data_IF_774044867338
#
_entry.id   IF_774044867338
#
_cell.length_a   1.000
_cell.length_b   1.000
_cell.length_c   1.000
_cell.angle_alpha   90.00
_cell.angle_beta   90.00
_cell.angle_gamma   90.00
#
_symmetry.space_group_name_H-M   'P 1'
#
loop_
_entity.id
_entity.type
_entity.pdbx_description
1 polymer ?
#
# COMPACT_ATOMS: atom_id res chain seq x y z
N UNK A 1 11.04 -17.86 -0.36
CA UNK A 1 12.07 -16.69 0.34
C UNK A 1 11.01 -16.49 1.76
N UNK A 2 12.45 -16.41 2.51
CA UNK A 2 12.44 -16.68 4.11
C UNK A 2 12.45 -15.37 4.70
N UNK A 3 13.47 -14.05 3.87
CA UNK A 3 13.87 -13.00 4.19
C UNK A 3 14.27 -11.89 3.10
N UNK A 4 13.97 -10.61 3.09
CA UNK A 4 14.09 -9.70 2.02
C UNK A 4 15.84 -8.73 2.75
N UNK A 5 16.44 -8.89 2.26
CA UNK A 5 17.55 -7.86 2.72
C UNK A 5 17.81 -6.60 2.02
N UNK A 6 18.20 -5.29 2.94
CA UNK A 6 17.89 -4.20 2.28
C UNK A 6 17.87 -4.11 0.97
N UNK A 7 19.26 -4.42 0.66
CA UNK A 7 19.84 -3.84 -1.09
C UNK A 7 18.49 -4.46 -1.67
N UNK A 8 17.68 -5.64 -1.56
CA UNK A 8 16.83 -5.85 -2.06
C UNK A 8 15.36 -5.22 -1.96
N UNK A 9 15.33 -4.00 -0.75
CA UNK A 9 14.09 -3.29 -0.77
C UNK A 9 13.49 -2.17 -2.72
N UNK A 10 15.22 -1.65 -3.11
CA UNK A 10 13.92 -1.44 -4.34
C UNK A 10 13.59 -2.59 -4.94
N UNK A 11 14.32 -3.52 -5.25
CA UNK A 11 13.47 -4.57 -6.07
C UNK A 11 12.20 -5.07 -5.59
N UNK A 12 11.54 -4.93 -4.68
CA UNK A 12 10.46 -5.26 -3.82
C UNK A 12 9.60 -3.85 -4.19
N UNK A 13 10.03 -3.01 -4.42
CA UNK A 13 9.15 -1.67 -4.57
C UNK A 13 9.32 -1.65 -6.16
N UNK A 14 9.80 -1.69 -6.80
CA UNK A 14 9.81 -2.15 -8.46
C UNK A 14 8.91 -2.88 -8.92
N UNK A 15 8.58 -3.89 -8.00
CA UNK A 15 7.51 -5.36 -8.13
C UNK A 15 6.25 -4.01 -8.07
N UNK A 16 5.96 -3.65 -7.04
CA UNK A 16 5.03 -2.65 -6.65
C UNK A 16 4.84 -1.82 -7.75
N UNK A 17 5.97 -0.92 -8.24
CA UNK A 17 5.71 0.07 -9.27
C UNK A 17 5.14 -0.26 -10.51
N UNK A 18 5.73 -1.20 -11.20
CA UNK A 18 5.40 -2.15 -12.38
C UNK A 18 4.00 -2.65 -12.26
N UNK A 19 3.46 -2.65 -11.14
CA UNK A 19 2.11 -3.16 -11.46
C UNK A 19 1.21 -1.81 -11.43
N UNK A 20 1.77 -0.63 -10.87
CA UNK A 20 0.87 0.30 -10.69
C UNK A 20 1.10 1.16 -12.22
N UNK A 21 2.25 1.22 -13.14
CA UNK A 21 2.87 1.10 -14.30
C UNK A 21 1.31 0.05 -15.24
N UNK A 22 1.51 -0.96 -15.43
CA UNK A 22 0.74 -1.58 -15.93
C UNK A 22 -1.43 -1.41 -15.62
N UNK A 23 -0.68 -1.22 -14.14
CA UNK A 23 -2.80 -1.03 -14.16
C UNK A 23 -3.37 0.40 -14.11
N UNK A 24 -2.29 1.59 -14.41
CA UNK A 24 -2.58 2.77 -14.95
C UNK A 24 -4.02 3.14 -15.07
N UNK A 25 -4.43 2.51 -16.58
CA UNK A 25 -5.47 3.26 -17.35
C UNK A 25 -6.62 2.33 -16.51
N UNK A 26 -6.71 1.13 -15.99
CA UNK A 26 -8.06 0.36 -15.20
C UNK A 26 -7.97 1.35 -13.96
N UNK A 27 -7.16 1.66 -12.92
CA UNK A 27 -7.65 2.64 -11.85
C UNK A 27 -7.87 4.22 -12.42
N UNK A 28 -7.67 4.81 -13.57
CA UNK A 28 -7.65 5.96 -14.29
C UNK A 28 -8.86 5.89 -14.80
N UNK A 29 -9.46 4.83 -14.66
CA UNK A 29 -11.22 4.19 -15.42
C UNK A 29 -11.62 4.05 -14.42
N UNK A 30 -11.59 3.70 -13.64
CA UNK A 30 -12.56 3.87 -12.42
C UNK A 30 -12.54 4.60 -11.80
N UNK A 31 -11.81 5.64 -11.16
CA UNK A 31 -11.33 6.87 -10.98
C UNK A 31 -12.58 8.02 -11.82
N UNK A 32 -12.47 8.14 -12.88
CA UNK A 32 -13.31 8.71 -13.40
C UNK A 32 -14.43 8.27 -13.86
N UNK A 33 -15.01 7.38 -13.24
CA UNK A 33 -16.22 7.34 -12.97
C UNK A 33 -16.95 8.30 -11.47
N UNK A 34 -16.29 8.35 -10.51
CA UNK A 34 -16.36 9.09 -9.05
C UNK A 34 -15.69 10.12 -8.88
N UNK A 35 -14.28 10.16 -9.75
CA UNK A 35 -13.55 11.30 -9.14
C UNK A 35 -12.97 11.60 -10.03
N UNK A 36 -11.73 12.34 -10.69
CA UNK A 36 -11.11 13.55 -11.42
C UNK A 36 -10.66 12.42 -12.37
N UNK A 37 -10.49 11.01 -12.11
CA UNK A 37 -9.79 10.26 -13.44
C UNK A 37 -8.22 9.95 -13.06
N UNK A 38 -7.19 10.39 -12.42
CA UNK A 38 -5.86 10.77 -12.15
C UNK A 38 -5.62 9.80 -11.10
N UNK A 39 -6.04 8.92 -10.16
CA UNK A 39 -5.26 8.02 -9.57
C UNK A 39 -4.34 7.16 -10.27
N UNK A 40 -4.62 7.04 -11.15
CA UNK A 40 -3.74 5.35 -12.28
C UNK A 40 -2.38 6.39 -12.33
N UNK A 41 -2.39 7.59 -12.60
CA UNK A 41 -1.32 8.38 -13.18
C UNK A 41 -0.65 8.89 -11.35
N UNK A 42 -1.64 9.28 -10.74
CA UNK A 42 -0.35 9.37 -9.25
C UNK A 42 0.29 7.96 -8.62
N UNK A 43 -0.69 6.79 -8.77
CA UNK A 43 0.12 5.93 -8.21
C UNK A 43 1.40 5.14 -9.09
N UNK A 44 1.39 5.29 -10.59
CA UNK A 44 1.88 4.55 -11.54
C UNK A 44 3.32 5.83 -11.12
N UNK A 45 3.24 7.11 -11.33
CA UNK A 45 4.22 8.22 -10.82
C UNK A 45 4.74 7.86 -10.10
N UNK A 46 4.02 7.70 -8.42
CA UNK A 46 4.70 7.74 -7.33
C UNK A 46 5.53 6.58 -6.92
N UNK A 47 4.52 4.84 -7.14
CA UNK A 47 5.03 3.90 -7.26
C UNK A 47 6.38 3.78 -7.76
N UNK A 48 6.18 4.03 -9.63
CA UNK A 48 7.57 3.79 -10.10
C UNK A 48 8.49 4.60 -9.76
N UNK A 49 8.61 5.53 -9.19
CA UNK A 49 9.79 6.51 -8.72
C UNK A 49 10.53 6.34 -7.45
N UNK A 50 9.94 5.04 -6.83
CA UNK A 50 10.34 4.35 -5.57
C UNK A 50 11.58 4.27 -5.45
N UNK A 51 11.99 2.62 -6.87
CA UNK A 51 12.82 2.61 -6.62
C UNK A 51 14.01 2.61 -7.07
N UNK A 52 14.32 4.06 -7.40
CA UNK A 52 15.00 5.26 -7.89
C UNK A 52 15.51 5.70 -6.72
N UNK A 53 14.81 6.53 -6.06
CA UNK A 53 14.60 7.25 -4.87
C UNK A 53 14.89 6.27 -4.01
N UNK A 54 14.88 4.97 -3.37
CA UNK A 54 15.54 4.03 -2.48
C UNK A 54 17.05 3.54 -2.72
N UNK A 55 17.08 3.80 -4.19
CA UNK A 55 18.94 3.28 -4.73
C UNK A 55 19.73 4.88 -4.20
N UNK A 56 18.98 5.98 -4.13
CA UNK A 56 19.78 7.14 -3.79
C UNK A 56 19.60 7.42 -2.72
N UNK A 57 18.78 6.97 -1.80
CA UNK A 57 18.91 6.93 -0.54
C UNK A 57 19.62 6.13 0.37
N UNK A 58 20.04 4.62 -0.33
CA UNK A 58 20.38 3.93 0.41
C UNK A 58 21.71 3.67 1.09
N UNK A 59 22.50 4.58 0.87
CA UNK A 59 24.06 5.08 1.06
C UNK A 59 23.95 5.98 2.51
N UNK A 60 22.61 6.63 2.45
CA UNK A 60 22.13 7.91 3.79
C UNK A 60 21.32 6.89 4.75
N UNK A 61 20.64 5.72 4.48
CA UNK A 61 20.21 4.89 5.37
C UNK A 61 21.29 3.93 5.67
N UNK A 62 22.34 4.03 5.36
CA UNK A 62 23.23 3.00 6.07
C UNK A 62 23.24 1.51 6.63
N UNK A 63 22.41 0.92 5.64
CA UNK A 63 21.41 -0.36 5.92
C UNK A 63 20.45 -0.18 6.84
N UNK A 64 19.63 0.72 7.45
CA UNK A 64 18.61 0.68 8.20
C UNK A 64 17.44 1.08 7.16
N UNK A 65 16.60 -0.59 6.92
CA UNK A 65 14.97 -0.45 5.76
C UNK A 65 14.44 0.75 6.95
N UNK A 66 14.33 1.11 8.24
CA UNK A 66 12.99 1.89 8.26
C UNK A 66 13.50 2.81 8.17
N UNK A 67 14.60 3.53 8.02
CA UNK A 67 15.43 5.22 6.96
C UNK A 67 14.88 5.17 5.74
N UNK A 68 15.25 3.94 5.15
CA UNK A 68 15.05 4.26 3.50
C UNK A 68 13.67 4.31 2.95
N UNK A 69 12.94 3.69 3.98
CA UNK A 69 11.41 3.55 3.88
C UNK A 69 10.83 5.58 4.15
N UNK A 70 11.20 5.82 5.42
CA UNK A 70 11.27 6.83 5.49
C UNK A 70 11.35 8.46 4.60
N UNK A 71 13.01 8.16 4.25
CA UNK A 71 13.09 8.98 3.51
C UNK A 71 12.29 9.20 1.46
N UNK A 72 12.48 7.84 1.74
CA UNK A 72 11.81 7.51 0.17
C UNK A 72 9.89 8.16 0.45
N UNK A 73 9.58 7.89 0.98
CA UNK A 73 8.26 8.04 1.59
C UNK A 73 8.17 9.69 1.57
N UNK A 74 8.88 10.57 2.03
CA UNK A 74 9.23 11.89 2.14
C UNK A 74 9.02 12.57 1.01
N UNK A 75 10.28 12.05 -0.12
CA UNK A 75 10.58 11.91 -1.34
C UNK A 75 9.20 11.92 -2.61
N UNK A 76 8.22 10.90 -2.31
CA UNK A 76 7.13 10.66 -3.17
C UNK A 76 6.21 11.41 -2.23
N UNK A 77 5.94 11.80 -1.57
CA UNK A 77 4.80 12.91 -1.17
C UNK A 77 5.13 14.27 -1.63
N UNK A 78 6.42 14.74 -1.91
CA UNK A 78 6.72 15.81 -2.31
C UNK A 78 6.50 15.46 -3.98
N UNK A 79 6.59 14.49 -4.59
CA UNK A 79 6.78 14.02 -6.57
C UNK A 79 5.03 14.16 -6.56
N UNK A 80 4.07 13.30 -5.81
CA UNK A 80 2.72 13.31 -5.91
C UNK A 80 1.78 13.94 -4.82
N UNK A 81 1.50 15.47 -5.14
CA UNK A 81 1.09 16.30 -4.00
C UNK A 81 -0.19 16.20 -4.17
N UNK A 82 -0.86 14.74 -4.36
CA UNK A 82 -2.56 14.54 -4.31
C UNK A 82 -3.11 13.22 -2.90
N UNK A 83 -4.40 13.58 -2.75
CA UNK A 83 -4.75 13.04 -1.35
C UNK A 83 -4.52 11.64 -1.32
N UNK A 84 -4.58 11.10 -2.26
CA UNK A 84 -3.99 9.44 -2.62
C UNK A 84 -2.15 8.87 -2.34
N UNK A 85 -1.59 10.42 -2.88
CA UNK A 85 -0.33 10.18 -2.67
C UNK A 85 0.34 10.51 -1.59
N UNK A 86 -0.48 11.27 -1.08
CA UNK A 86 0.15 11.52 0.57
C UNK A 86 -0.20 10.67 1.58
N UNK A 87 -1.49 9.68 1.44
CA UNK A 87 -1.76 8.53 2.12
C UNK A 87 -1.04 7.82 2.33
N UNK A 88 -0.73 7.16 0.58
CA UNK A 88 0.59 6.08 0.17
C UNK A 88 1.73 6.41 1.66
N UNK A 89 1.94 7.72 0.57
CA UNK A 89 3.62 8.19 1.19
C UNK A 89 3.24 8.04 2.71
N UNK A 90 2.47 8.75 3.40
CA UNK A 90 2.26 8.58 4.89
C UNK A 90 2.13 7.39 5.58
N UNK A 91 1.48 6.26 4.74
CA UNK A 91 1.41 4.95 4.90
C UNK A 91 3.07 4.34 4.92
N UNK A 92 4.05 4.43 3.72
CA UNK A 92 5.73 4.22 3.64
C UNK A 92 5.73 4.36 4.76
N UNK A 93 6.05 5.50 5.39
CA UNK A 93 6.70 6.45 6.23
C UNK A 93 6.74 5.88 7.71
N UNK A 94 4.96 5.63 7.91
CA UNK A 94 4.98 5.19 8.91
C UNK A 94 5.14 3.36 9.15
N UNK A 95 5.00 2.88 8.13
CA UNK A 95 5.94 1.22 8.14
C UNK A 95 6.92 1.41 8.27
N UNK A 96 7.97 2.55 7.81
CA UNK A 96 9.38 2.56 8.01
C UNK A 96 9.28 2.82 9.53
N UNK A 97 8.95 3.27 10.00
CA UNK A 97 9.08 3.24 11.21
C UNK A 97 8.73 2.90 11.99
N UNK A 98 7.78 1.52 11.88
CA UNK A 98 8.02 0.07 12.47
C UNK A 98 8.97 -0.50 12.37
N UNK A 99 10.02 -0.38 11.48
CA UNK A 99 11.00 -1.29 10.44
C UNK A 99 12.57 -0.26 11.38
N UNK A 100 12.70 0.24 12.09
CA UNK A 100 13.56 1.36 12.46
C UNK A 100 14.82 0.34 12.66
N UNK A 101 16.18 0.71 12.31
CA UNK A 101 17.08 -0.65 12.84
C UNK A 101 16.87 -1.44 12.31
N UNK A 102 15.93 -1.88 11.69
CA UNK A 102 15.93 -3.71 10.92
C UNK A 102 16.42 -3.58 9.40
N UNK A 103 17.41 -4.39 9.35
CA UNK A 103 18.47 -4.74 8.02
C UNK A 103 17.91 -5.99 7.34
N UNK A 104 17.04 -6.44 7.82
CA UNK A 104 15.83 -7.52 6.88
C UNK A 104 14.78 -7.48 7.00
N UNK A 105 13.47 -8.12 6.51
CA UNK A 105 12.11 -7.79 7.06
C UNK A 105 12.08 -9.56 6.42
N UNK A 106 11.85 -10.06 7.50
CA UNK A 106 10.81 -11.35 7.49
C UNK A 106 9.61 -11.11 7.84
N UNK A 107 9.14 -12.56 8.17
CA UNK A 107 7.74 -12.44 8.36
C UNK A 107 6.57 -11.35 9.69
N UNK A 108 7.67 -11.41 10.39
CA UNK A 108 7.09 -10.47 12.04
C UNK A 108 7.40 -9.04 11.12
N UNK A 109 8.75 -8.41 10.78
CA UNK A 109 9.07 -7.32 10.04
C UNK A 109 7.94 -6.91 9.25
N UNK A 110 7.34 -7.69 7.95
CA UNK A 110 6.70 -7.17 6.95
C UNK A 110 5.47 -6.86 7.89
N UNK A 111 4.97 -7.95 8.83
CA UNK A 111 3.52 -7.93 9.66
C UNK A 111 3.27 -6.45 10.47
N UNK A 112 4.99 -6.22 10.93
CA UNK A 112 5.27 -4.59 11.45
C UNK A 112 5.05 -3.55 10.71
N UNK A 113 5.49 -3.53 9.32
CA UNK A 113 5.28 -3.07 7.94
C UNK A 113 3.83 -2.70 7.62
N UNK A 114 2.97 -3.65 7.84
CA UNK A 114 1.57 -3.53 7.02
C UNK A 114 0.99 -2.94 7.93
N UNK A 115 1.00 -3.21 9.35
CA UNK A 115 0.25 -2.47 10.36
C UNK A 115 1.06 -0.80 10.22
N UNK A 116 1.83 -0.98 10.58
CA UNK A 116 2.12 0.77 10.19
C UNK A 116 1.65 1.23 9.10
N UNK A 117 1.53 0.58 8.24
CA UNK A 117 0.85 1.48 7.13
C UNK A 117 0.01 1.62 7.35
N UNK A 118 -0.94 0.92 7.95
CA UNK A 118 -2.48 0.74 7.87
C UNK A 118 -2.46 2.00 8.79
N UNK A 119 -2.04 1.99 10.08
CA UNK A 119 -1.93 2.69 10.97
C UNK A 119 -1.90 4.31 10.36
N UNK A 120 -0.62 4.59 9.42
CA UNK A 120 -0.37 5.85 8.64
C UNK A 120 -1.65 6.39 7.90
N UNK A 121 -2.10 5.60 6.91
CA UNK A 121 -3.01 5.96 6.16
C UNK A 121 -4.56 6.10 6.85
N UNK A 122 -5.03 5.42 7.93
CA UNK A 122 -5.73 6.18 9.09
C UNK A 122 -5.61 7.32 9.87
N UNK A 123 -4.89 7.24 10.20
CA UNK A 123 -3.88 8.59 10.79
C UNK A 123 -4.01 10.08 10.00
N UNK A 124 -3.32 10.01 8.61
CA UNK A 124 -3.68 10.72 7.71
C UNK A 124 -5.14 10.62 7.02
N UNK A 125 -5.90 10.19 6.56
CA UNK A 125 -6.94 9.67 6.32
C UNK A 125 -8.39 10.16 6.84
N UNK A 126 -7.86 9.70 8.53
CA UNK A 126 -9.17 10.01 9.36
C UNK A 126 -10.11 8.73 8.94
N UNK A 127 -9.86 8.04 8.24
CA UNK A 127 -10.69 6.96 8.06
C UNK A 127 -10.92 5.84 8.81
N UNK A 128 -12.61 5.13 8.68
CA UNK A 128 -12.57 3.85 9.33
C UNK A 128 -13.01 3.06 8.41
N UNK A 129 -12.70 1.48 9.31
CA UNK A 129 -13.09 0.26 8.38
C UNK A 129 -14.48 0.71 7.71
N UNK A 130 -15.40 0.15 6.44
CA UNK A 130 -16.91 0.26 5.98
C UNK A 130 -16.41 1.66 5.38
N UNK A 131 -16.38 2.56 5.62
CA UNK A 131 -16.92 4.15 4.79
C UNK A 131 -15.97 4.45 3.33
N UNK A 132 -15.66 2.83 2.88
CA UNK A 132 -15.38 3.02 1.26
C UNK A 132 -14.52 3.40 0.76
N UNK A 133 -13.21 3.12 1.35
CA UNK A 133 -11.88 3.62 1.43
C UNK A 133 -10.74 2.54 0.98
N UNK A 134 -9.12 2.88 0.70
CA UNK A 134 -8.10 2.52 0.49
C UNK A 134 -8.10 1.54 2.39
N UNK A 135 -8.49 1.99 3.10
CA UNK A 135 -8.45 1.54 4.24
C UNK A 135 -9.14 0.22 4.62
N UNK A 136 -10.10 0.36 3.70
CA UNK A 136 -10.89 -1.28 3.54
C UNK A 136 -10.43 -2.28 3.22
N UNK A 137 -9.16 -1.89 2.53
CA UNK A 137 -8.26 -3.32 1.53
C UNK A 137 -7.01 -3.61 2.82
N UNK A 138 -6.29 -2.50 2.90
CA UNK A 138 -5.20 -2.46 3.84
C UNK A 138 -5.21 -2.75 5.11
N UNK A 139 -6.47 -2.70 5.46
CA UNK A 139 -6.79 -2.72 7.67
C UNK A 139 -6.94 -4.39 7.26
N UNK A 140 -7.69 -5.21 6.62
CA UNK A 140 -7.57 -6.31 6.63
C UNK A 140 -6.36 -7.11 6.17
N UNK A 141 -5.71 -6.71 5.26
CA UNK A 141 -4.39 -7.30 5.09
C UNK A 141 -3.71 -6.91 6.34
N UNK A 142 -3.60 -6.28 7.05
CA UNK A 142 -2.24 -6.19 7.74
C UNK A 142 -2.92 -6.65 9.40
N UNK A 143 -4.16 -7.19 9.25
CA UNK A 143 -4.89 -7.20 10.33
C UNK A 143 -4.48 -9.42 10.09
N UNK A 144 -4.58 -9.79 8.87
CA UNK A 144 -4.47 -11.21 8.62
C UNK A 144 -3.30 -11.15 8.51
N UNK A 145 -2.03 -10.80 8.21
CA UNK A 145 -0.53 -10.79 8.15
C UNK A 145 -0.34 -11.08 9.89
N UNK A 146 -0.71 -9.85 10.68
CA UNK A 146 -0.44 -10.45 12.21
C UNK A 146 -1.06 -11.25 12.83
N UNK A 147 -2.19 -11.78 12.39
CA UNK A 147 -2.55 -12.88 12.36
C UNK A 147 -1.78 -14.76 12.25
N UNK A 148 -1.37 -14.41 11.42
CA UNK A 148 -0.52 -15.38 10.37
C UNK A 148 0.89 -15.65 11.14
N UNK A 149 1.79 -14.62 11.53
CA UNK A 149 2.95 -14.61 11.72
C UNK A 149 3.01 -14.74 13.31
N UNK A 150 1.71 -14.33 13.90
CA UNK A 150 1.62 -15.29 15.60
C UNK A 150 1.63 -16.95 15.60
N UNK A 151 0.96 -16.78 14.58
CA UNK A 151 0.61 -18.45 14.21
C UNK A 151 1.79 -19.59 13.86
N UNK A 152 3.25 -18.47 13.52
CA UNK A 152 4.12 -19.05 12.71
C UNK A 152 4.77 -18.88 11.32
N UNK A 153 3.75 -18.60 10.93
CA UNK A 153 3.67 -18.93 8.93
C UNK A 153 5.00 -18.18 8.92
N UNK A 154 5.37 -18.80 7.63
CA UNK A 154 6.06 -18.18 7.08
C UNK A 154 6.02 -16.86 6.07
N UNK A 155 7.31 -15.93 5.50
CA UNK A 155 7.10 -14.55 4.85
C UNK A 155 5.86 -14.68 3.78
N UNK A 156 5.70 -15.66 2.93
CA UNK A 156 5.41 -16.36 1.56
C UNK A 156 3.68 -16.49 1.91
N UNK A 157 3.63 -17.14 3.03
CA UNK A 157 2.14 -17.62 3.92
C UNK A 157 1.59 -16.20 4.72
N UNK A 158 2.58 -15.34 4.99
CA UNK A 158 1.69 -14.08 6.06
C UNK A 158 1.26 -12.88 4.57
N UNK A 159 2.32 -13.04 3.74
CA UNK A 159 1.96 -12.61 2.50
C UNK A 159 0.56 -12.41 1.46
N UNK A 160 0.62 -13.91 1.44
CA UNK A 160 -0.33 -14.60 0.71
C UNK A 160 -2.18 -14.55 1.49
N UNK A 161 -2.48 -14.70 2.82
CA UNK A 161 -3.46 -14.55 3.70
C UNK A 161 -3.47 -12.92 3.64
N UNK A 162 -2.49 -12.13 3.67
CA UNK A 162 -2.94 -10.75 3.61
C UNK A 162 -3.46 -10.38 2.18
N UNK A 163 -2.58 -10.69 1.25
CA UNK A 163 -3.48 -10.79 -0.15
C UNK A 163 -4.90 -10.74 0.03
N UNK A 164 -4.87 -11.98 0.27
CA UNK A 164 -6.36 -12.60 0.01
C UNK A 164 -7.30 -11.93 0.87
N UNK A 165 -7.06 -11.41 2.00
CA UNK A 165 -7.60 -10.22 2.42
C UNK A 165 -8.26 -8.91 1.95
N UNK A 166 -6.90 -8.23 1.94
CA UNK A 166 -7.56 -7.50 0.75
C UNK A 166 -7.98 -7.19 -0.27
N UNK A 167 -7.95 -8.43 -0.87
CA UNK A 167 -9.28 -8.68 -1.77
C UNK A 167 -10.79 -8.93 -1.69
N UNK A 168 -10.95 -9.63 -0.77
CA UNK A 168 -12.17 -9.47 0.04
C UNK A 168 -12.47 -8.04 0.68
N UNK A 169 -12.13 -7.33 1.44
CA UNK A 169 -11.66 -5.71 1.67
C UNK A 169 -12.35 -5.43 0.47
N UNK A 170 -11.68 -5.39 -0.57
CA UNK A 170 -11.95 -4.43 -2.12
C UNK A 170 -13.39 -4.98 -2.26
N UNK A 171 -13.58 -6.24 -2.19
CA UNK A 171 -15.31 -6.89 -2.66
C UNK A 171 -16.22 -6.39 -2.01
N UNK A 172 -16.14 -6.00 -0.76
CA UNK A 172 -16.97 -5.78 0.13
C UNK A 172 -17.06 -4.26 0.21
N UNK A 173 -16.12 -3.54 -0.70
CA UNK A 173 -16.59 -1.93 -0.50
C UNK A 173 -17.85 -1.84 -1.93
N UNK A 174 -18.40 -2.70 -2.25
CA UNK A 174 -19.46 -2.48 -3.40
C UNK A 174 -20.76 -2.64 -2.43
N UNK A 175 -20.48 -2.67 -1.19
CA UNK A 175 -22.02 -2.80 -0.30
C UNK A 175 -22.03 -1.86 0.78
N UNK A 176 -20.68 -0.80 0.63
CA UNK A 176 -19.98 0.32 1.91
C UNK A 176 -20.70 1.48 0.98
N UNK A 177 -21.21 2.67 1.76
CA UNK A 177 -21.52 3.92 1.27
C UNK A 177 -20.06 4.86 1.60
N UNK A 178 -19.90 5.74 0.59
CA UNK A 178 -18.51 6.35 0.53
C UNK A 178 -19.09 7.61 1.84
N UNK A 179 -17.87 7.85 2.34
CA UNK A 179 -18.17 8.79 3.74
C UNK A 179 -16.90 9.94 2.47
N UNK A 180 -16.21 10.05 2.04
CA UNK A 180 -15.12 10.83 1.41
C UNK A 180 -15.09 11.26 0.36
N UNK A 181 -14.19 12.18 -0.11
CA UNK A 181 -13.80 12.73 -1.54
C UNK A 181 -15.23 12.95 -2.24
N UNK A 182 -14.92 12.76 -3.20
CA UNK A 182 -15.79 13.06 -4.51
C UNK A 182 -17.11 11.98 -4.61
N UNK A 183 -16.67 10.90 -4.08
CA UNK A 183 -17.41 9.44 -4.30
C UNK A 183 -18.76 10.02 -2.72
N UNK A 184 -18.58 10.32 -2.45
CA UNK A 184 -19.56 10.54 -1.19
C UNK A 184 -20.49 11.55 -1.93
N UNK A 185 -19.82 12.56 -2.91
CA UNK A 185 -21.55 13.06 -3.39
C UNK A 185 -21.99 12.70 -4.73
N UNK A 186 -21.56 11.56 -5.16
CA UNK A 186 -22.03 10.61 -5.86
C UNK A 186 -22.55 8.91 -5.35
N UNK A 187 -22.94 9.27 -3.95
CA UNK A 187 -22.83 7.44 -3.20
C UNK A 187 -24.15 6.49 -4.26
N UNK A 188 -25.33 7.00 -4.48
CA UNK A 188 -26.28 6.30 -5.16
C UNK A 188 -25.29 5.13 -6.46
N UNK A 189 -24.32 6.03 -6.92
CA UNK A 189 -23.55 5.41 -7.85
C UNK A 189 -22.31 4.35 -7.59
N UNK A 190 -22.06 4.53 -6.23
CA UNK A 190 -21.25 3.47 -6.23
C UNK A 190 -21.64 2.53 -5.54
N UNK A 191 -23.19 1.75 -5.57
CA UNK A 191 -23.69 0.50 -5.40
C UNK A 191 -22.93 -0.47 -6.69
N UNK A 192 -22.49 -1.44 -5.69
CA UNK A 192 -22.26 -2.58 -6.56
C UNK A 192 -20.81 -2.25 -7.37
N UNK A 193 -20.33 -1.40 -7.24
CA UNK A 193 -18.91 -1.18 -7.77
C UNK A 193 -18.08 -0.97 -6.76
N UNK A 194 -16.87 -1.55 -7.34
CA UNK A 194 -15.55 -1.75 -6.29
C UNK A 194 -15.02 0.12 -5.93
N UNK A 195 -14.79 0.19 -4.65
CA UNK A 195 -14.05 0.87 -4.24
C UNK A 195 -12.40 1.67 -4.92
N UNK A 196 -12.30 2.63 -5.74
CA UNK A 196 -10.76 2.94 -6.57
C UNK A 196 -9.53 3.13 -5.73
N UNK A 197 -9.78 3.22 -4.65
CA UNK A 197 -8.57 3.70 -3.52
C UNK A 197 -8.61 2.09 -2.72
N UNK A 198 -9.12 1.06 -2.33
CA UNK A 198 -9.48 -0.54 -1.63
C UNK A 198 -8.91 -1.03 -2.80
N UNK A 199 -9.25 -0.83 -4.58
CA UNK A 199 -8.09 -1.55 -5.72
C UNK A 199 -6.72 -1.06 -5.70
N UNK A 200 -6.67 0.44 -5.40
CA UNK A 200 -5.02 0.70 -5.48
C UNK A 200 -4.48 0.10 -3.89
N UNK A 201 -5.20 -0.16 -2.75
CA UNK A 201 -4.16 -1.05 -1.80
C UNK A 201 -4.15 -2.67 -1.88
N UNK A 202 -4.82 -3.09 -2.35
CA UNK A 202 -4.90 -4.29 -2.89
C UNK A 202 -4.05 -4.46 -3.72
N UNK A 203 -3.49 -3.43 -5.03
CA UNK A 203 -2.49 -3.64 -5.96
C UNK A 203 -1.27 -3.39 -5.12
N UNK A 204 -1.33 -2.35 -4.31
CA UNK A 204 -0.01 -2.75 -3.30
C UNK A 204 0.49 -3.91 -2.74
N UNK A 205 -0.39 -4.80 -2.40
CA UNK A 205 -0.62 -5.78 -1.39
C UNK A 205 -0.08 -7.01 -2.54
N UNK A 206 -0.23 -7.03 -3.64
CA UNK A 206 -0.45 -7.58 -4.38
C UNK A 206 1.02 -7.29 -5.64
N UNK A 207 1.70 -6.59 -5.61
CA UNK A 207 3.05 -5.84 -5.91
C UNK A 207 3.92 -6.48 -4.84
N UNK A 208 4.04 -6.55 -3.94
CA UNK A 208 4.78 -6.96 -2.49
C UNK A 208 4.40 -8.64 -2.57
N UNK A 209 3.73 -9.60 -2.84
CA UNK A 209 3.29 -10.63 -2.62
C UNK A 209 3.59 -11.33 -4.12
N UNK A 210 3.53 -10.45 -5.21
CA UNK A 210 4.05 -11.07 -6.74
C UNK A 210 5.85 -10.87 -6.56
N UNK A 211 6.81 -10.31 -5.60
CA UNK A 211 8.49 -10.28 -5.21
C UNK A 211 8.39 -11.02 -4.60
N UNK A 212 7.70 -11.38 -3.42
CA UNK A 212 8.20 -12.61 -2.34
C UNK A 212 7.41 -13.85 -2.74
N UNK A 213 6.96 -14.20 -3.38
CA UNK A 213 6.51 -15.25 -3.72
C UNK A 213 7.17 -16.00 -5.24
N UNK A 214 8.18 -15.28 -5.91
CA UNK A 214 8.55 -15.88 -7.02
C UNK A 214 9.38 -17.35 -7.30
#
# INVERSE_FOLDING_TARGET
MDKILFDQIPDLFASVGNLFIEKKEELCEMDARLGDGDLGLTMSKGYGSLPDIMREEATGAAGDIGKLLMKSGMKMSSLVPSTMGFLMSTGIMEGGKALKGKTEIDAPALTAYLTGFAAGVQKRGKCEQGQRTIYDSILPAAQSADKAAKAGASLQEVITQALDAARSGVEATKNMIPVFGKAAVHAAQCEGVEDQGAVAGYYKILGLHNYICK
#
